data_IF_464361649434
#
_entry.id   IF_464361649434
#
_cell.length_a   1.000
_cell.length_b   1.000
_cell.length_c   1.000
_cell.angle_alpha   90.00
_cell.angle_beta   90.00
_cell.angle_gamma   90.00
#
_symmetry.space_group_name_H-M   'P 1'
#
loop_
_entity.id
_entity.type
_entity.pdbx_description
1 polymer ?
#
# COMPACT_ATOMS: atom_id res chain seq x y z
N UNK A 1 -20.14 3.21 5.87
CA UNK A 1 -20.28 2.24 5.81
C UNK A 1 -18.91 1.15 5.71
N UNK A 2 -17.83 0.73 6.13
CA UNK A 2 -16.78 -0.24 5.38
C UNK A 2 -17.37 -1.27 5.33
N UNK A 3 -17.51 -2.16 3.93
CA UNK A 3 -17.85 -3.14 3.36
C UNK A 3 -17.71 -4.07 4.53
N UNK A 4 -18.41 -5.54 4.11
CA UNK A 4 -17.68 -6.46 4.95
C UNK A 4 -16.63 -6.58 4.65
N UNK A 5 -16.03 -7.23 3.12
CA UNK A 5 -14.77 -7.38 2.71
C UNK A 5 -13.97 -6.89 3.38
N UNK A 6 -13.23 -5.10 3.56
CA UNK A 6 -12.25 -4.63 4.60
C UNK A 6 -12.44 -5.27 5.77
N UNK A 7 -13.44 -5.87 6.42
CA UNK A 7 -13.45 -6.71 7.91
C UNK A 7 -11.93 -7.23 8.29
N UNK A 8 -11.44 -7.79 7.59
CA UNK A 8 -9.83 -8.30 7.72
C UNK A 8 -8.59 -7.47 8.03
N UNK A 9 -8.68 -6.44 7.10
CA UNK A 9 -8.27 -4.82 7.02
C UNK A 9 -7.83 -3.98 8.27
N UNK A 10 -9.26 -3.89 9.15
CA UNK A 10 -9.56 -2.83 9.99
C UNK A 10 -8.33 -3.16 10.78
N UNK A 11 -8.33 -3.64 11.45
CA UNK A 11 -6.87 -4.25 12.58
C UNK A 11 -5.50 -4.19 12.21
N UNK A 12 -5.25 -4.72 10.90
CA UNK A 12 -4.02 -4.36 10.50
C UNK A 12 -3.69 -3.07 10.81
N UNK A 13 -2.23 -3.15 10.70
CA UNK A 13 -1.03 -1.83 10.96
C UNK A 13 -1.38 -1.03 9.56
N UNK A 14 -1.21 0.65 10.19
CA UNK A 14 -1.24 1.33 9.22
C UNK A 14 0.21 1.44 8.38
N UNK A 15 0.67 1.39 7.05
CA UNK A 15 1.49 1.31 6.70
C UNK A 15 1.86 2.72 5.44
N UNK A 16 0.92 2.87 4.87
CA UNK A 16 0.80 3.76 3.85
C UNK A 16 0.07 4.81 4.47
N UNK A 17 0.84 5.80 4.95
CA UNK A 17 -0.02 6.94 5.31
C UNK A 17 0.34 8.51 4.91
N UNK A 18 1.34 8.55 4.06
CA UNK A 18 1.64 9.05 3.28
C UNK A 18 2.35 8.81 1.67
N UNK A 19 2.16 9.95 0.79
CA UNK A 19 2.98 9.81 -0.40
C UNK A 19 4.41 9.66 -0.25
N UNK A 20 4.83 8.80 -1.35
CA UNK A 20 6.41 8.41 -1.55
C UNK A 20 6.48 7.33 -1.89
N UNK A 21 7.54 6.65 -1.66
CA UNK A 21 8.26 5.19 -2.28
C UNK A 21 8.15 4.19 -1.39
N UNK A 22 7.54 3.24 -2.03
CA UNK A 22 7.23 1.80 -1.15
C UNK A 22 7.60 0.90 -1.55
N UNK A 23 8.23 -0.26 -1.19
CA UNK A 23 8.29 -1.44 -1.06
C UNK A 23 7.18 -2.98 -1.13
N UNK A 24 7.03 -3.48 -2.00
CA UNK A 24 5.89 -4.73 -1.99
C UNK A 24 6.97 -5.52 -1.93
N UNK A 25 6.27 -7.10 -1.33
CA UNK A 25 6.27 -7.92 -1.02
C UNK A 25 7.37 -8.83 -1.81
N UNK A 26 7.37 -8.31 -3.41
CA UNK A 26 7.99 -9.31 -4.21
C UNK A 26 9.27 -8.46 -4.34
N UNK A 27 9.62 -7.05 -3.72
CA UNK A 27 10.81 -6.48 -3.42
C UNK A 27 10.81 -5.07 -4.64
N UNK A 28 9.46 -5.11 -5.41
CA UNK A 28 9.38 -3.76 -6.36
C UNK A 28 8.76 -2.97 -5.35
N UNK A 29 9.50 -1.84 -6.41
CA UNK A 29 9.31 -0.59 -6.08
C UNK A 29 8.05 0.41 -6.19
N UNK A 30 7.37 0.64 -5.33
CA UNK A 30 5.93 1.41 -6.36
C UNK A 30 6.47 3.08 -6.02
N UNK A 31 5.73 4.09 -5.97
CA UNK A 31 5.73 5.74 -6.14
C UNK A 31 3.92 5.60 -5.82
N UNK A 32 3.67 5.72 -3.99
CA UNK A 32 2.46 6.50 -3.73
C UNK A 32 2.22 7.60 -3.92
N UNK A 33 1.27 8.12 -4.89
CA UNK A 33 1.00 9.44 -5.02
C UNK A 33 -0.31 9.81 -4.38
N UNK A 34 -1.78 9.07 -4.05
CA UNK A 34 -2.51 9.60 -3.25
C UNK A 34 -2.73 8.59 -2.41
N UNK A 35 -3.04 8.98 -1.15
CA UNK A 35 -3.25 8.34 0.47
C UNK A 35 -5.09 8.82 0.41
N UNK A 36 -5.88 7.46 0.99
CA UNK A 36 -6.61 7.44 1.38
C UNK A 36 -6.77 7.32 3.32
N UNK A 37 -7.71 7.80 3.95
CA UNK A 37 -7.43 7.88 5.21
C UNK A 37 -8.49 6.73 5.63
N UNK A 38 -9.94 6.50 4.62
CA UNK A 38 -10.52 5.06 4.58
C UNK A 38 -10.39 3.64 4.62
N UNK A 39 -11.05 3.16 5.30
CA UNK A 39 -10.41 1.51 5.03
C UNK A 39 -11.31 1.00 3.70
N UNK A 40 -10.81 1.87 2.45
CA UNK A 40 -10.76 1.48 0.58
C UNK A 40 -9.51 1.25 0.48
N UNK A 41 -9.56 0.99 -0.93
CA UNK A 41 -7.97 0.41 -1.74
C UNK A 41 -7.52 1.71 -1.93
N UNK A 42 -8.15 3.18 -1.45
CA UNK A 42 -7.77 4.30 -1.86
C UNK A 42 -6.45 5.01 -2.53
N UNK A 43 -5.36 4.26 -1.70
CA UNK A 43 -4.02 4.46 -2.07
C UNK A 43 -3.38 4.26 -3.23
N UNK A 44 -3.32 4.94 -4.48
CA UNK A 44 -3.01 4.63 -5.43
C UNK A 44 -1.79 4.88 -5.67
N UNK A 45 -0.75 4.04 -6.27
CA UNK A 45 0.74 4.36 -7.03
C UNK A 45 0.93 3.66 -7.78
N UNK A 46 2.36 3.74 -8.17
CA UNK A 46 2.55 3.32 -9.58
C UNK A 46 3.95 2.56 -9.83
N UNK A 47 4.10 1.41 -10.29
CA UNK A 47 5.14 0.89 -10.89
C UNK A 47 5.91 1.44 -11.39
N UNK A 48 7.57 1.03 -11.47
CA UNK A 48 8.15 1.61 -12.53
C UNK A 48 8.26 1.15 -13.66
N UNK A 49 7.40 0.12 -14.57
CA UNK A 49 6.64 -0.02 -15.84
C UNK A 49 5.41 0.76 -15.87
N UNK A 50 5.31 1.87 -14.94
CA UNK A 50 3.78 2.37 -15.47
C UNK A 50 2.76 1.79 -15.04
N UNK A 51 2.37 0.52 -14.80
CA UNK A 51 1.11 -0.36 -13.90
C UNK A 51 0.73 1.15 -13.14
N UNK A 52 -0.50 0.73 -12.81
CA UNK A 52 -1.25 1.76 -11.92
C UNK A 52 -1.74 0.69 -10.82
N UNK A 53 -1.75 0.59 -9.62
CA UNK A 53 -2.56 -0.08 -8.43
C UNK A 53 -2.99 0.60 -7.09
N UNK A 54 -3.86 -0.17 -6.69
CA UNK A 54 -4.73 0.77 -5.49
C UNK A 54 -4.15 -0.66 -4.32
N UNK A 55 -4.28 0.39 -2.81
CA UNK A 55 -3.92 -0.41 -1.91
C UNK A 55 -4.90 -0.18 -1.00
N UNK A 56 -5.29 -0.98 0.45
CA UNK A 56 -5.31 -0.76 1.79
C UNK A 56 -4.53 0.11 2.10
N UNK A 57 -4.43 1.24 3.33
CA UNK A 57 -3.66 1.82 4.14
C UNK A 57 -2.63 0.76 4.69
N UNK A 58 -3.20 -0.59 5.08
CA UNK A 58 -2.64 -1.70 5.67
C UNK A 58 -1.17 -2.14 4.75
N UNK A 59 -1.12 -1.57 3.30
CA UNK A 59 -0.84 -1.70 1.97
C UNK A 59 -1.01 -2.78 1.72
N UNK A 60 -2.18 -3.44 1.51
CA UNK A 60 -2.62 -4.82 1.06
C UNK A 60 -3.62 -4.37 -0.35
N UNK A 61 -3.37 -5.79 -1.52
CA UNK A 61 -3.85 -5.25 -2.90
C UNK A 61 -5.46 -5.81 -2.22
N UNK A 62 -5.04 -7.12 -1.97
CA UNK A 62 -6.80 -7.60 -1.35
C UNK A 62 -7.16 -7.99 0.18
N UNK A 63 -8.59 -7.63 0.46
CA UNK A 63 -8.71 -8.20 1.81
C UNK A 63 -8.34 -9.47 2.89
N UNK A 64 -8.35 -10.59 1.67
CA UNK A 64 -8.82 -11.87 2.06
C UNK A 64 -7.10 -12.44 2.24
N UNK A 65 -6.56 -12.03 1.32
CA UNK A 65 -5.43 -12.57 0.79
C UNK A 65 -4.06 -11.87 0.68
N UNK A 66 -2.53 -12.67 0.97
CA UNK A 66 -1.56 -12.02 0.46
C UNK A 66 -1.24 -12.13 -0.84
N UNK A 67 -0.41 -11.37 -1.36
CA UNK A 67 -0.02 -11.01 -2.78
C UNK A 67 1.47 -10.45 -2.88
N UNK A 68 1.96 -10.75 -4.17
CA UNK A 68 3.29 -10.30 -4.48
C UNK A 68 3.37 -8.97 -4.67
N UNK A 69 2.06 -7.82 -4.38
CA UNK A 69 1.91 -6.74 -4.63
C UNK A 69 1.29 -5.88 -3.33
N UNK A 70 1.78 -6.74 -2.68
CA UNK A 70 1.12 -6.26 -1.09
C UNK A 70 2.28 -5.42 -1.00
N UNK A 71 2.08 -3.71 -0.50
CA UNK A 71 3.03 -2.71 0.47
C UNK A 71 3.78 -3.17 1.72
N UNK A 72 5.45 -3.55 1.94
CA UNK A 72 5.29 -4.73 3.17
C UNK A 72 5.86 -3.45 3.93
N UNK A 73 6.60 -2.31 3.65
CA UNK A 73 6.97 -1.17 4.20
C UNK A 73 7.41 0.06 3.33
N UNK A 74 7.45 1.76 3.66
CA UNK A 74 7.65 2.92 3.36
C UNK A 74 9.43 2.30 2.80
N UNK A 75 10.19 2.85 1.80
CA UNK A 75 11.37 2.94 1.12
C UNK A 75 11.87 3.94 1.38
N UNK A 76 12.29 4.15 2.51
CA UNK A 76 13.57 5.24 3.52
C UNK A 76 14.80 4.90 3.00
N UNK A 77 15.06 5.65 1.98
CA UNK A 77 16.72 5.81 1.48
C UNK A 77 17.31 6.45 2.82
N UNK A 78 18.22 5.71 3.85
CA UNK A 78 18.72 6.53 4.49
C UNK A 78 19.88 7.52 3.28
N UNK A 79 19.49 8.63 4.29
CA UNK A 79 20.49 9.41 3.89
C UNK A 79 21.58 9.45 3.98
N UNK A 80 22.75 9.01 3.43
CA UNK A 80 24.11 8.63 4.31
C UNK A 80 24.51 10.42 4.15
N UNK A 81 24.85 11.17 5.46
CA UNK A 81 25.36 12.69 5.66
C UNK A 81 26.87 12.37 5.35
#
# INVERSE_FOLDING_TARGET
MTSAYFAPLVTKPVIINTPGEYVTRGGETVIIDTVSARHDHGCIGTYSDGIKDGWHKSGRLYADSECINDIVRANLREVSA
#
